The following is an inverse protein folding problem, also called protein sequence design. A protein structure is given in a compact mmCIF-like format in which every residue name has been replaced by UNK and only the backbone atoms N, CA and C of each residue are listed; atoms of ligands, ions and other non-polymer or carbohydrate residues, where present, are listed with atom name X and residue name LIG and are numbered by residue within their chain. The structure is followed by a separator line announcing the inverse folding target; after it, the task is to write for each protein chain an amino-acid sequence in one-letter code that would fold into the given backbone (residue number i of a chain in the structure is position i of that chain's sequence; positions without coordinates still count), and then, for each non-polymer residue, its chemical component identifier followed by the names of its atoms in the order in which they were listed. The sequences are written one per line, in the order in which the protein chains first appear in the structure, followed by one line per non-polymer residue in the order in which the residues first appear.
data_IF_112984902993
#
_entry.id   IF_112984902993
#
_cell.length_a   1.000
_cell.length_b   1.000
_cell.length_c   1.000
_cell.angle_alpha   90.00
_cell.angle_beta   90.00
_cell.angle_gamma   90.00
#
_symmetry.space_group_name_H-M   'P 1'
#
loop_
_entity.id
_entity.type
_entity.pdbx_description
1 polymer ?
#
# COMPACT_ATOMS: atom_id res chain seq x y z
N UNK A 1 -4.99 34.13 8.33
CA UNK A 1 -4.19 33.49 7.68
C UNK A 1 -4.62 32.92 7.20
N UNK A 2 -4.56 33.43 5.92
CA UNK A 2 -4.79 33.00 4.05
C UNK A 2 -3.82 31.17 4.43
N UNK A 3 -4.18 30.14 3.76
CA UNK A 3 -3.88 29.13 3.46
C UNK A 3 -4.33 28.23 2.02
N UNK A 4 -3.68 28.47 0.98
CA UNK A 4 -4.08 28.11 -0.58
C UNK A 4 -4.05 26.51 -0.57
N UNK A 5 -4.38 26.09 -1.31
CA UNK A 5 -4.34 24.56 -2.11
C UNK A 5 -4.66 24.42 -3.41
N UNK A 6 -3.52 24.14 -4.39
CA UNK A 6 -3.22 24.10 -5.87
C UNK A 6 -2.77 22.68 -6.60
N UNK A 7 -3.79 22.16 -7.09
CA UNK A 7 -3.34 20.79 -7.41
C UNK A 7 -2.32 21.01 -8.29
N UNK A 8 -1.17 20.46 -8.78
CA UNK A 8 0.27 20.76 -9.38
C UNK A 8 0.62 19.48 -10.63
N UNK A 9 -0.86 18.35 -10.79
CA UNK A 9 -0.73 17.34 -11.34
C UNK A 9 -0.48 15.90 -10.69
N UNK A 10 -0.40 14.98 -11.44
CA UNK A 10 -0.28 13.77 -10.54
C UNK A 10 -0.38 13.03 -9.33
N UNK A 11 -1.93 13.50 -9.10
CA UNK A 11 -2.37 13.20 -7.71
C UNK A 11 -0.98 13.95 -6.74
N UNK A 12 -1.06 15.37 -6.75
CA UNK A 12 -0.20 16.33 -6.02
C UNK A 12 -0.74 17.63 -6.18
N UNK A 13 -0.22 18.17 -4.30
CA UNK A 13 -1.54 19.11 -3.89
C UNK A 13 0.09 20.17 -3.78
N UNK A 14 -0.26 21.06 -3.59
CA UNK A 14 0.58 22.13 -3.27
C UNK A 14 -0.15 22.84 -2.02
N UNK A 15 0.31 23.20 -1.22
CA UNK A 15 0.34 24.02 0.24
C UNK A 15 0.90 25.53 -0.42
N UNK A 16 0.53 26.93 -0.11
CA UNK A 16 0.62 28.16 0.17
C UNK A 16 0.14 28.83 1.55
N UNK A 17 0.66 29.47 2.11
CA UNK A 17 0.99 30.55 2.85
C UNK A 17 1.98 31.64 3.15
N UNK A 18 1.58 32.75 3.50
CA UNK A 18 3.00 33.52 3.48
C UNK A 18 3.02 33.46 5.51
N UNK A 19 2.18 32.81 6.31
CA UNK A 19 3.37 32.50 7.63
C UNK A 19 3.68 31.20 7.44
N UNK A 20 4.92 31.94 7.56
CA UNK A 20 6.17 31.09 7.47
C UNK A 20 6.00 30.15 8.88
N UNK A 21 5.79 30.32 10.04
CA UNK A 21 5.88 29.94 11.48
C UNK A 21 4.34 28.32 11.07
N UNK A 22 3.75 28.91 9.93
CA UNK A 22 1.99 28.05 10.17
C UNK A 22 2.88 27.40 9.00
N UNK A 23 3.43 27.67 8.10
CA UNK A 23 3.89 26.59 7.14
C UNK A 23 4.76 25.13 8.01
N UNK A 24 5.63 26.00 8.27
CA UNK A 24 6.93 25.21 9.59
C UNK A 24 6.19 23.88 10.46
N UNK A 25 5.00 24.59 11.05
CA UNK A 25 4.40 23.56 11.97
C UNK A 25 3.68 22.53 11.23
N UNK A 26 2.78 22.84 10.24
CA UNK A 26 2.11 22.34 9.16
C UNK A 26 3.57 20.87 8.58
N UNK A 27 4.31 21.34 8.17
CA UNK A 27 5.17 20.47 7.86
C UNK A 27 5.96 19.61 8.57
N UNK A 28 6.34 20.00 9.52
CA UNK A 28 6.88 19.61 11.07
C UNK A 28 5.98 18.00 11.32
N UNK A 29 4.46 18.23 11.54
CA UNK A 29 4.13 17.25 11.50
C UNK A 29 4.08 16.07 10.69
N UNK A 30 4.01 16.61 9.54
CA UNK A 30 3.83 15.26 8.49
C UNK A 30 5.18 15.12 7.93
N UNK A 31 5.97 15.05 9.47
CA UNK A 31 7.83 14.42 8.85
C UNK A 31 7.78 13.57 10.17
N UNK A 32 9.33 12.90 9.91
CA UNK A 32 9.65 11.77 10.44
C UNK A 32 11.55 11.73 10.76
N UNK A 33 11.79 10.76 11.68
CA UNK A 33 13.15 10.62 11.86
C UNK A 33 13.52 9.63 11.16
N UNK A 34 14.29 9.21 10.36
CA UNK A 34 14.59 7.96 9.71
C UNK A 34 15.82 7.72 10.07
N UNK A 35 16.35 6.19 9.74
CA UNK A 35 17.59 6.02 10.07
C UNK A 35 18.70 6.21 9.55
N UNK A 36 20.09 5.99 9.50
CA UNK A 36 21.25 6.97 8.17
C UNK A 36 21.16 6.13 7.31
N UNK A 37 20.67 4.62 7.35
CA UNK A 37 20.57 3.93 6.56
C UNK A 37 19.52 4.05 5.25
N UNK A 38 18.15 4.50 6.08
CA UNK A 38 17.23 4.88 4.87
C UNK A 38 17.01 6.44 4.33
N UNK A 39 18.39 7.32 5.28
CA UNK A 39 18.48 8.31 4.60
C UNK A 39 19.74 8.29 3.38
N UNK A 40 20.38 7.75 3.10
CA UNK A 40 21.47 7.74 2.30
C UNK A 40 21.22 6.45 1.20
N UNK A 41 20.24 5.90 1.31
CA UNK A 41 19.10 5.02 0.24
C UNK A 41 18.34 5.99 -0.41
N UNK A 42 17.63 6.96 0.14
CA UNK A 42 16.94 7.91 -0.16
C UNK A 42 17.95 8.87 -1.24
N UNK A 43 18.66 9.51 -0.46
CA UNK A 43 19.81 10.14 -1.57
C UNK A 43 20.03 9.64 -2.80
N UNK A 44 20.49 8.31 -2.55
CA UNK A 44 20.75 7.47 -3.33
C UNK A 44 20.32 7.25 -5.02
N UNK A 45 18.66 7.35 -4.50
CA UNK A 45 17.40 6.87 -5.32
C UNK A 45 17.06 8.10 -6.04
N UNK A 46 17.12 9.37 -5.25
CA UNK A 46 17.05 10.54 -6.04
C UNK A 46 18.40 11.11 -6.41
N UNK A 47 19.37 10.28 -6.81
CA UNK A 47 20.70 10.89 -7.57
C UNK A 47 21.52 11.77 -6.95
N UNK A 48 21.30 12.38 -5.49
CA UNK A 48 21.72 13.01 -4.25
C UNK A 48 23.03 11.70 -4.10
N UNK A 49 24.39 12.44 -3.90
CA UNK A 49 25.60 12.29 -3.20
C UNK A 49 25.19 12.84 -1.55
N UNK A 50 24.61 11.61 -0.62
CA UNK A 50 24.47 12.13 0.94
C UNK A 50 25.99 12.84 1.19
N UNK A 51 25.30 14.39 2.00
CA UNK A 51 27.05 14.53 2.54
C UNK A 51 27.05 14.02 3.92
N UNK A 52 27.83 13.35 4.62
CA UNK A 52 27.91 12.89 5.90
C UNK A 52 28.09 13.55 6.74
N UNK A 53 28.69 14.74 6.28
CA UNK A 53 28.31 16.00 8.30
C UNK A 53 26.75 16.67 8.01
N UNK A 54 25.86 16.54 7.14
CA UNK A 54 24.51 16.82 7.33
C UNK A 54 23.85 15.99 7.49
N UNK A 55 23.85 15.81 8.69
CA UNK A 55 23.04 14.81 10.11
C UNK A 55 21.35 15.47 10.30
N UNK A 56 20.70 15.62 9.28
CA UNK A 56 19.24 15.73 9.16
C UNK A 56 18.69 14.71 8.60
N UNK A 57 18.38 13.53 9.46
CA UNK A 57 18.18 12.37 8.98
C UNK A 57 16.50 12.67 9.21
N UNK A 58 16.17 13.84 9.19
CA UNK A 58 14.49 14.45 9.31
C UNK A 58 13.88 14.25 7.79
N UNK A 59 12.93 13.13 7.75
CA UNK A 59 11.68 13.54 6.12
C UNK A 59 10.65 13.83 5.83
N UNK A 60 10.59 14.45 4.98
CA UNK A 60 9.53 15.34 5.31
C UNK A 60 8.14 15.15 3.92
N UNK A 61 6.77 14.56 4.40
CA UNK A 61 5.78 14.44 3.61
C UNK A 61 5.70 15.24 2.85
N UNK A 62 5.81 16.78 3.18
CA UNK A 62 5.59 18.10 2.50
C UNK A 62 7.47 18.47 2.27
N UNK A 63 7.39 19.20 0.74
CA UNK A 63 8.86 19.45 0.71
C UNK A 63 8.36 21.08 1.23
N UNK A 64 9.77 21.39 0.69
CA UNK A 64 10.30 22.96 0.64
C UNK A 64 9.17 23.75 -0.03
N UNK A 65 8.56 23.25 -1.03
CA UNK A 65 7.98 24.11 -1.73
C UNK A 65 6.32 24.01 -1.34
N UNK A 66 6.42 23.19 -0.57
CA UNK A 66 4.65 23.33 0.16
C UNK A 66 4.19 21.81 -0.48
N UNK A 67 4.38 20.84 -1.81
CA UNK A 67 4.15 20.01 -2.38
C UNK A 67 4.16 18.50 -1.65
N UNK A 68 2.89 18.10 -1.67
CA UNK A 68 2.74 16.73 -1.21
C UNK A 68 1.87 16.05 -2.16
N UNK A 69 1.49 14.47 -1.31
CA UNK A 69 0.61 13.34 -2.65
C UNK A 69 -0.85 13.98 -2.15
N UNK A 70 -1.98 14.38 -2.63
CA UNK A 70 -2.90 14.54 -2.62
C UNK A 70 -3.76 13.43 -1.43
N UNK A 71 -3.73 12.43 -1.27
CA UNK A 71 -3.98 11.83 -0.76
C UNK A 71 -3.96 12.30 1.22
N UNK A 72 -2.83 12.91 1.29
CA UNK A 72 -2.93 13.44 2.46
C UNK A 72 -3.46 14.94 2.71
N UNK A 73 -3.93 15.27 2.03
CA UNK A 73 -5.04 16.51 2.07
C UNK A 73 -6.12 16.64 3.18
N UNK A 74 -7.00 15.41 3.51
CA UNK A 74 -7.65 15.57 4.44
C UNK A 74 -7.16 15.45 5.87
N UNK A 75 -5.92 14.92 5.94
CA UNK A 75 -4.83 14.66 7.31
C UNK A 75 -4.60 16.21 7.19
N UNK A 76 -4.12 17.13 6.89
CA UNK A 76 -3.49 18.04 6.98
C UNK A 76 -5.00 19.29 7.40
N UNK A 77 -5.66 19.23 6.46
CA UNK A 77 -6.87 20.16 6.42
C UNK A 77 -7.78 19.76 8.01
N UNK A 78 -7.70 18.10 8.91
CA UNK A 78 -7.84 18.08 10.06
C UNK A 78 -6.96 18.63 10.89
N UNK A 79 -5.40 19.16 10.88
CA UNK A 79 -4.34 19.25 11.28
C UNK A 79 -4.66 21.17 11.59
N UNK A 80 -4.94 21.52 10.20
CA UNK A 80 -5.27 23.29 10.39
C UNK A 80 -6.43 23.66 10.88
N UNK A 81 -7.24 22.75 11.36
CA UNK A 81 -8.68 22.61 11.77
C UNK A 81 -8.50 22.61 13.92
N UNK A 82 -7.58 21.74 13.45
CA UNK A 82 -7.30 21.43 15.29
C UNK A 82 -6.72 22.05 15.66
N UNK A 83 -5.39 22.28 15.02
CA UNK A 83 -3.88 23.52 15.69
C UNK A 83 -4.23 25.07 15.83
N UNK A 84 -4.77 25.30 14.60
CA UNK A 84 -5.04 26.97 14.36
C UNK A 84 -6.53 27.59 14.82
N UNK A 85 -7.28 26.75 15.80
CA UNK A 85 -8.51 27.21 15.97
C UNK A 85 -8.64 28.33 16.59
N UNK A 86 -7.93 29.39 17.30
CA UNK A 86 -7.89 30.30 17.90
C UNK A 86 -6.89 31.70 16.88
N UNK A 87 -7.26 31.20 15.31
CA UNK A 87 -6.60 31.98 14.48
C UNK A 87 -7.92 31.99 13.57
N UNK A 88 -8.57 33.18 12.92
CA UNK A 88 -9.03 32.85 11.49
C UNK A 88 -8.64 32.30 10.29
N UNK A 89 -8.64 30.88 9.93
CA UNK A 89 -7.99 30.90 8.65
C UNK A 89 -8.84 30.82 7.70
N UNK A 90 -8.40 31.67 6.46
CA UNK A 90 -9.09 31.36 5.70
C UNK A 90 -8.32 30.06 4.58
N UNK A 91 -9.19 29.28 4.29
CA UNK A 91 -8.85 28.44 3.38
C UNK A 91 -9.30 28.66 1.60
N UNK A 92 -8.23 28.52 1.28
CA UNK A 92 -8.83 28.80 -0.72
C UNK A 92 -7.62 27.54 -1.14
N UNK A 93 -9.04 27.19 -2.38
CA UNK A 93 -8.58 25.51 -3.27
C UNK A 93 -8.83 26.01 -4.59
N UNK A 94 -8.37 25.57 -5.41
CA UNK A 94 -8.41 25.44 -7.34
C UNK A 94 -9.28 24.41 -7.20
N UNK A 95 -9.94 25.04 -8.75
CA UNK A 95 -10.86 24.36 -9.03
C UNK A 95 -10.90 22.24 -9.09
N UNK A 96 -9.39 21.75 -9.02
CA UNK A 96 -9.22 20.30 -9.29
C UNK A 96 -8.92 20.15 -7.72
N UNK A 97 -8.18 20.74 -7.12
CA UNK A 97 -8.75 20.52 -5.41
C UNK A 97 -9.66 20.23 -5.19
N UNK A 98 -10.92 21.22 -5.36
CA UNK A 98 -11.93 21.03 -4.93
C UNK A 98 -12.60 20.17 -5.44
N UNK A 99 -12.75 19.74 -6.21
CA UNK A 99 -13.25 18.82 -7.25
C UNK A 99 -12.73 17.57 -6.59
N UNK A 100 -11.74 17.36 -6.16
CA UNK A 100 -11.07 16.12 -5.18
C UNK A 100 -11.92 16.07 -3.79
N UNK A 101 -12.23 16.92 -2.99
CA UNK A 101 -12.15 17.02 -2.28
C UNK A 101 -13.90 16.59 -1.81
N UNK A 102 -14.75 17.45 -2.91
CA UNK A 102 -15.99 17.05 -3.21
C UNK A 102 -16.41 15.79 -3.45
N UNK A 103 -15.56 15.04 -4.68
CA UNK A 103 -15.79 14.09 -5.42
C UNK A 103 -15.12 12.62 -4.22
N UNK A 104 -14.32 13.28 -2.96
CA UNK A 104 -13.78 12.03 -2.08
C UNK A 104 -14.88 11.87 -0.92
N UNK A 105 -15.56 13.20 -1.15
CA UNK A 105 -16.41 13.15 0.30
C UNK A 105 -17.82 12.69 -0.33
N UNK A 106 -18.36 13.12 -1.29
CA UNK A 106 -19.63 12.24 -2.04
C UNK A 106 -19.57 11.44 -2.11
N UNK A 107 -20.40 10.63 -1.77
CA UNK A 107 -21.38 9.14 -1.87
C UNK A 107 -21.42 9.34 -3.91
N UNK A 108 -20.59 7.97 -4.10
CA UNK A 108 -20.73 8.06 -5.79
C UNK A 108 -22.10 7.14 -5.90
N UNK A 109 -22.96 7.80 -6.44
CA UNK A 109 -24.52 7.42 -6.73
C UNK A 109 -23.90 5.96 -7.60
N UNK A 110 -23.73 4.72 -7.06
CA UNK A 110 -23.61 3.50 -7.68
C UNK A 110 -24.59 2.37 -6.74
N UNK A 111 -25.11 2.07 -7.20
CA UNK A 111 -25.91 1.16 -6.77
C UNK A 111 -25.34 -0.11 -5.71
N UNK A 112 -26.22 -0.67 -5.36
CA UNK A 112 -25.24 -1.86 -4.65
C UNK A 112 -24.36 -2.90 -5.21
N UNK A 113 -23.00 -3.23 -4.48
CA UNK A 113 -22.22 -4.26 -4.83
C UNK A 113 -23.08 -5.58 -5.54
N UNK A 114 -22.58 -5.87 -7.05
CA UNK A 114 -22.83 -6.86 -7.61
C UNK A 114 -22.31 -7.89 -7.16
N UNK A 115 -22.65 -8.95 -6.31
CA UNK A 115 -22.61 -9.82 -5.84
C UNK A 115 -23.06 -11.70 -6.36
N UNK A 116 -23.69 -11.30 -6.82
CA UNK A 116 -25.09 -12.70 -7.83
C UNK A 116 -24.48 -14.02 -8.16
N UNK A 117 -23.00 -13.65 -8.85
CA UNK A 117 -22.40 -14.17 -9.83
C UNK A 117 -21.33 -14.58 -9.41
N UNK A 118 -20.68 -14.36 -8.34
CA UNK A 118 -19.11 -14.16 -7.41
C UNK A 118 -19.12 -16.05 -7.13
N UNK A 119 -17.96 -16.22 -7.88
CA UNK A 119 -17.15 -17.89 -7.64
C UNK A 119 -17.65 -18.12 -6.32
N UNK A 120 -17.26 -16.98 -5.64
CA UNK A 120 -17.02 -17.40 -3.60
C UNK A 120 -18.44 -16.38 -3.19
N UNK A 121 -19.11 -17.01 -2.17
CA UNK A 121 -20.20 -15.79 -1.51
C UNK A 121 -19.54 -15.23 -0.33
N UNK A 122 -19.41 -13.88 -0.83
CA UNK A 122 -18.73 -12.62 -0.40
C UNK A 122 -19.88 -12.77 1.33
N UNK A 123 -18.73 -12.73 2.64
CA UNK A 123 -19.28 -12.09 3.82
C UNK A 123 -19.41 -10.75 3.72
N UNK A 124 -20.70 -10.44 5.09
CA UNK A 124 -21.09 -8.69 4.65
C UNK A 124 -20.28 -7.84 4.81
N UNK A 125 -19.35 -7.87 5.99
CA UNK A 125 -17.79 -7.52 5.63
C UNK A 125 -17.28 -6.87 4.48
N UNK A 126 -16.85 -7.83 3.49
CA UNK A 126 -16.19 -7.95 2.56
C UNK A 126 -17.43 -6.94 1.50
N UNK A 127 -18.66 -7.18 1.19
CA UNK A 127 -19.71 -6.31 0.97
C UNK A 127 -19.65 -4.65 1.58
N UNK A 128 -19.42 -4.71 2.79
CA UNK A 128 -19.41 -3.33 3.23
C UNK A 128 -18.15 -2.71 3.08
N UNK A 129 -17.77 -3.24 3.34
CA UNK A 129 -16.03 -2.77 3.04
C UNK A 129 -16.08 -2.10 1.29
N UNK A 130 -16.40 -3.13 0.67
CA UNK A 130 -16.02 -2.69 -1.20
C UNK A 130 -17.36 -1.63 -1.57
N UNK A 131 -18.08 -1.70 -0.83
CA UNK A 131 -19.49 -1.01 -0.90
C UNK A 131 -18.90 0.92 -0.54
N UNK A 132 -18.23 0.76 0.71
CA UNK A 132 -17.30 1.59 0.96
C UNK A 132 -16.26 2.55 0.06
N UNK A 133 -15.47 1.67 0.01
CA UNK A 133 -14.79 1.48 -1.63
C UNK A 133 -15.47 2.08 -2.62
N UNK A 134 -16.11 1.72 -2.97
CA UNK A 134 -17.24 2.26 -4.14
C UNK A 134 -17.24 4.03 -4.11
N UNK A 135 -17.57 4.44 -2.64
CA UNK A 135 -18.28 5.23 -2.53
C UNK A 135 -17.29 6.64 -1.90
N UNK A 136 -15.98 6.02 -1.53
CA UNK A 136 -14.73 6.79 -1.73
C UNK A 136 -13.75 6.56 -2.93
N UNK A 137 -13.52 7.18 -3.80
CA UNK A 137 -12.51 6.94 -4.62
C UNK A 137 -11.29 6.38 -4.30
N UNK A 138 -10.63 6.41 -3.05
CA UNK A 138 -9.44 6.13 -2.52
C UNK A 138 -9.83 5.48 -1.04
N UNK A 139 -8.40 4.93 -1.09
CA UNK A 139 -8.35 4.88 0.46
C UNK A 139 -7.55 3.43 0.95
N UNK A 140 -7.20 2.86 1.68
CA UNK A 140 -6.66 2.14 2.68
C UNK A 140 -7.56 1.17 3.41
N UNK A 141 -7.56 -0.11 2.96
CA UNK A 141 -8.27 -1.55 3.50
C UNK A 141 -7.56 -1.99 4.15
N UNK A 142 -7.71 -2.16 5.26
CA UNK A 142 -7.32 -3.03 6.82
C UNK A 142 -7.57 -3.77 6.86
N UNK A 143 -7.57 -5.54 6.33
CA UNK A 143 -8.09 -6.72 6.17
C UNK A 143 -7.01 -7.54 6.89
N UNK A 144 -7.26 -8.14 8.16
CA UNK A 144 -6.52 -9.11 8.69
C UNK A 144 -6.65 -10.25 7.48
N UNK A 145 -5.33 -11.50 7.56
CA UNK A 145 -4.55 -12.72 7.21
C UNK A 145 -6.05 -13.18 7.17
N UNK A 146 -6.33 -14.15 6.19
CA UNK A 146 -7.79 -14.97 6.12
C UNK A 146 -9.47 -13.84 5.77
N UNK A 147 -9.07 -12.62 5.57
CA UNK A 147 -10.27 -11.98 5.20
C UNK A 147 -10.33 -11.92 3.97
N UNK A 148 -10.29 -12.45 2.88
CA UNK A 148 -10.43 -12.47 1.81
C UNK A 148 -9.95 -11.28 1.04
N UNK A 149 -9.01 -10.56 0.90
CA UNK A 149 -8.13 -9.54 0.55
C UNK A 149 -8.70 -9.75 -0.99
N UNK A 150 -8.30 -11.46 -1.62
CA UNK A 150 -7.88 -11.20 -3.19
C UNK A 150 -9.68 -11.11 -3.78
N UNK A 151 -10.67 -11.70 -2.61
CA UNK A 151 -12.17 -11.57 -3.28
C UNK A 151 -12.37 -10.00 -3.41
N UNK A 152 -12.15 -9.14 -2.24
CA UNK A 152 -12.31 -8.12 -2.14
C UNK A 152 -11.89 -7.01 -3.26
N UNK A 153 -10.90 -7.74 -3.86
CA UNK A 153 -10.33 -7.06 -5.32
C UNK A 153 -10.84 -7.37 -6.33
N UNK A 154 -11.28 -8.50 -5.93
CA UNK A 154 -12.10 -9.05 -7.26
C UNK A 154 -13.27 -7.99 -7.44
N UNK A 155 -14.14 -8.48 -6.36
CA UNK A 155 -15.35 -7.64 -6.85
C UNK A 155 -15.06 -6.03 -7.19
N UNK A 156 -14.82 -6.05 -5.92
CA UNK A 156 -14.33 -3.98 -6.36
C UNK A 156 -13.80 -3.78 -8.06
N UNK A 157 -13.14 -4.60 -8.42
CA UNK A 157 -12.20 -4.37 -9.96
C UNK A 157 -13.60 -4.25 -10.89
N UNK A 158 -14.55 -5.38 -10.60
CA UNK A 158 -15.57 -5.69 -11.39
C UNK A 158 -16.96 -4.80 -11.22
N UNK A 159 -16.85 -4.28 -10.16
CA UNK A 159 -17.78 -3.32 -10.06
C UNK A 159 -17.17 -2.08 -10.01
N UNK A 160 -16.46 -1.65 -10.15
CA UNK A 160 -15.41 -0.26 -11.13
C UNK A 160 -15.82 -0.38 -12.51
N UNK A 161 -15.36 -1.85 -12.73
CA UNK A 161 -16.27 -2.01 -14.42
C UNK A 161 -17.44 -2.02 -14.89
N UNK A 162 -18.47 -2.26 -14.02
CA UNK A 162 -19.51 -2.96 -14.02
C UNK A 162 -20.53 -1.40 -14.17
N UNK A 163 -20.20 -0.66 -13.34
CA UNK A 163 -20.95 0.78 -13.31
C UNK A 163 -19.97 1.94 -13.71
N UNK A 164 -19.23 1.66 -14.96
CA UNK A 164 -18.54 2.38 -16.07
C UNK A 164 -17.98 3.29 -14.91
N UNK A 165 -17.36 3.49 -13.90
CA UNK A 165 -16.28 4.22 -13.27
C UNK A 165 -15.21 4.17 -13.55
N UNK A 166 -15.09 2.91 -14.04
CA UNK A 166 -13.39 2.91 -14.92
C UNK A 166 -13.21 1.71 -16.17
N UNK A 167 -12.78 2.21 -17.53
CA UNK A 167 -12.75 1.03 -18.06
C UNK A 167 -11.57 -0.08 -18.08
N UNK A 168 -10.29 0.64 -17.17
CA UNK A 168 -9.09 -0.15 -17.14
C UNK A 168 -8.84 -0.32 -15.33
N UNK A 169 -8.69 -1.93 -14.81
CA UNK A 169 -8.07 -1.42 -13.25
C UNK A 169 -7.12 -2.36 -13.17
N UNK A 170 -5.77 -1.32 -13.15
CA UNK A 170 -4.43 -2.56 -12.78
C UNK A 170 -4.68 -2.36 -11.11
N UNK A 171 -3.90 -3.72 -11.15
CA UNK A 171 -3.60 -4.63 -9.65
C UNK A 171 -2.30 -4.86 -9.60
N UNK A 172 -1.66 -4.22 -8.59
CA UNK A 172 -0.16 -4.11 -8.23
C UNK A 172 -0.24 -5.32 -7.24
N UNK A 173 0.68 -6.44 -7.23
CA UNK A 173 1.31 -7.49 -6.15
C UNK A 173 2.79 -7.01 -6.00
N UNK A 174 3.08 -7.54 -4.74
CA UNK A 174 4.51 -7.61 -4.25
C UNK A 174 5.53 -8.38 -5.29
N UNK A 175 4.94 -9.53 -5.72
CA UNK A 175 5.80 -10.72 -6.09
C UNK A 175 5.19 -11.33 -7.40
N UNK A 176 6.04 -11.80 -8.39
CA UNK A 176 5.38 -12.89 -9.47
C UNK A 176 3.98 -13.61 -9.33
N UNK A 177 4.93 -14.57 -8.25
CA UNK A 177 3.91 -15.69 -7.46
C UNK A 177 2.59 -15.66 -7.54
N UNK A 178 2.70 -14.68 -6.75
CA UNK A 178 1.39 -13.46 -6.22
C UNK A 178 0.52 -13.66 -7.21
N UNK A 179 1.40 -12.23 -8.12
CA UNK A 179 0.48 -11.55 -9.19
C UNK A 179 -0.27 -12.47 -9.59
N UNK A 180 0.43 -14.04 -10.03
CA UNK A 180 -0.29 -15.00 -11.31
C UNK A 180 -1.28 -15.63 -10.17
N UNK A 181 -0.74 -15.82 -9.27
CA UNK A 181 -1.75 -16.58 -8.35
C UNK A 181 -3.35 -15.70 -8.12
N UNK A 182 -3.35 -14.67 -7.83
CA UNK A 182 -4.20 -13.50 -7.62
C UNK A 182 -5.26 -13.41 -9.10
N UNK A 183 -4.39 -13.55 -9.80
CA UNK A 183 -4.68 -13.42 -11.66
C UNK A 183 -5.91 -14.25 -11.98
N UNK A 184 -5.28 -15.75 -11.12
CA UNK A 184 -6.07 -16.95 -11.29
C UNK A 184 -7.69 -16.88 -10.62
N UNK A 185 -7.40 -16.15 -9.42
CA UNK A 185 -8.34 -16.13 -8.35
C UNK A 185 -9.56 -15.22 -8.58
N UNK A 186 -8.99 -13.91 -9.07
CA UNK A 186 -9.99 -13.08 -9.90
C UNK A 186 -10.66 -13.91 -10.43
N UNK A 187 -9.99 -14.47 -11.64
CA UNK A 187 -10.52 -15.31 -13.10
C UNK A 187 -11.46 -16.14 -12.52
N UNK A 188 -10.85 -17.08 -11.34
CA UNK A 188 -12.28 -17.68 -10.80
C UNK A 188 -13.52 -17.40 -10.34
N UNK A 189 -13.40 -16.07 -9.47
CA UNK A 189 -14.20 -15.43 -8.69
C UNK A 189 -15.10 -14.84 -9.57
N UNK A 190 -14.66 -14.35 -10.86
CA UNK A 190 -15.42 -13.55 -11.99
C UNK A 190 -15.54 -14.48 -13.32
N UNK A 191 -15.38 -15.79 -13.15
CA UNK A 191 -15.72 -15.98 -14.13
C UNK A 191 -17.03 -16.28 -14.76
N UNK A 192 -18.38 -15.61 -14.20
CA UNK A 192 -19.77 -15.60 -14.89
C UNK A 192 -19.82 -14.42 -15.14
N UNK A 193 -19.12 -13.33 -14.83
CA UNK A 193 -19.11 -12.20 -15.16
C UNK A 193 -18.46 -11.77 -16.58
N UNK A 194 -17.98 -12.52 -17.46
CA UNK A 194 -17.12 -11.99 -18.23
C UNK A 194 -16.21 -11.02 -18.91
N UNK A 195 -15.57 -11.06 -17.44
CA UNK A 195 -14.43 -9.87 -17.25
C UNK A 195 -13.29 -10.05 -17.96
N UNK A 196 -12.98 -9.48 -18.99
CA UNK A 196 -11.24 -9.60 -19.15
C UNK A 196 -10.38 -9.54 -18.15
N UNK A 197 -9.56 -10.52 -17.98
CA UNK A 197 -8.49 -10.27 -17.37
C UNK A 197 -6.98 -10.97 -17.23
N UNK A 198 -6.21 -10.26 -17.52
CA UNK A 198 -4.91 -10.31 -18.22
C UNK A 198 -3.73 -10.65 -16.27
N UNK A 199 -3.19 -11.09 -16.84
CA UNK A 199 -1.30 -11.33 -16.01
C UNK A 199 -0.96 -11.06 -16.70
N UNK A 200 0.10 -9.92 -16.54
CA UNK A 200 1.72 -9.26 -17.29
C UNK A 200 3.20 -9.68 -15.91
N UNK A 201 3.51 -10.94 -16.58
CA UNK A 201 4.96 -11.19 -16.00
C UNK A 201 5.28 -11.13 -17.05
N UNK A 202 7.25 -11.65 -16.39
CA UNK A 202 8.25 -11.38 -17.12
C UNK A 202 8.38 -11.78 -18.61
N UNK A 203 7.69 -12.97 -19.01
CA UNK A 203 7.69 -13.49 -19.99
C UNK A 203 6.25 -12.80 -21.12
N UNK A 204 5.51 -11.92 -20.41
CA UNK A 204 4.38 -11.42 -21.22
C UNK A 204 4.56 -10.39 -22.35
N UNK A 205 4.71 -10.80 -23.68
CA UNK A 205 4.66 -10.16 -25.20
C UNK A 205 3.78 -8.90 -24.55
N UNK A 206 4.76 -7.59 -24.82
CA UNK A 206 4.25 -5.89 -24.98
C UNK A 206 3.12 -6.12 -25.75
N UNK A 207 2.26 -7.06 -25.98
CA UNK A 207 1.06 -6.49 -26.70
C UNK A 207 -0.38 -6.36 -25.15
N UNK A 208 0.01 -5.23 -24.91
CA UNK A 208 -0.80 -4.55 -23.60
C UNK A 208 -2.23 -4.15 -23.73
N UNK A 209 -2.51 -4.41 -25.60
CA UNK A 209 -3.80 -3.92 -25.77
C UNK A 209 -5.15 -4.50 -24.65
N UNK A 210 -5.16 -4.15 -23.61
CA UNK A 210 -6.44 -4.26 -23.36
C UNK A 210 -7.29 -2.74 -23.26
N UNK A 211 -8.79 -2.64 -24.20
CA UNK A 211 -9.51 -1.62 -23.68
C UNK A 211 -10.31 -1.82 -22.70
N UNK A 212 -10.52 -2.72 -22.09
CA UNK A 212 -11.62 -2.62 -21.12
C UNK A 212 -11.04 -4.24 -20.32
N UNK A 213 -10.67 -3.60 -18.99
CA UNK A 213 -10.76 -4.95 -17.85
C UNK A 213 -9.74 -5.30 -17.27
N UNK A 214 -9.40 -6.23 -16.18
CA UNK A 214 -8.24 -6.14 -15.67
C UNK A 214 -6.93 -6.68 -16.16
N UNK A 215 -5.77 -6.32 -15.12
CA UNK A 215 -4.51 -6.58 -15.59
C UNK A 215 -3.97 -6.54 -14.11
N UNK A 216 -3.52 -7.98 -13.76
CA UNK A 216 -2.42 -7.87 -12.48
C UNK A 216 -0.95 -8.08 -12.84
N UNK A 217 -0.10 -7.47 -12.31
CA UNK A 217 0.96 -7.32 -12.11
C UNK A 217 1.99 -7.51 -11.20
N UNK A 218 3.00 -8.15 -11.36
CA UNK A 218 3.96 -7.85 -9.51
C UNK A 218 5.00 -6.09 -9.79
N UNK A 219 4.80 -5.97 -8.85
CA UNK A 219 5.79 -4.73 -8.59
C UNK A 219 7.62 -4.98 -9.32
N UNK A 220 7.88 -5.90 -8.90
CA UNK A 220 9.21 -6.48 -9.87
C UNK A 220 8.89 -6.78 -11.50
N UNK A 221 8.08 -6.80 -12.16
CA UNK A 221 7.54 -6.44 -13.49
C UNK A 221 7.57 -5.22 -13.91
N UNK A 222 7.24 -4.35 -12.72
CA UNK A 222 6.73 -2.55 -13.03
C UNK A 222 8.16 -2.26 -12.49
N UNK A 223 9.22 -2.65 -11.56
CA UNK A 223 10.30 -2.21 -11.72
C UNK A 223 11.49 -2.57 -12.83
N UNK A 224 11.06 -3.73 -13.27
CA UNK A 224 11.96 -3.81 -14.64
C UNK A 224 11.92 -3.16 -15.82
N UNK A 225 10.46 -2.97 -16.17
CA UNK A 225 9.93 -2.45 -17.27
C UNK A 225 8.86 -1.37 -17.17
N UNK A 226 9.23 -0.58 -16.80
CA UNK A 226 8.21 0.54 -16.46
C UNK A 226 8.22 1.20 -17.66
N UNK A 227 9.77 1.64 -18.02
CA UNK A 227 9.70 3.07 -19.06
C UNK A 227 9.52 2.18 -20.83
N UNK A 228 9.33 0.48 -20.86
CA UNK A 228 8.48 -0.06 -21.79
C UNK A 228 6.62 0.09 -21.85
N UNK A 229 6.24 -0.03 -20.88
CA UNK A 229 4.65 -0.11 -20.74
C UNK A 229 4.08 0.98 -19.93
N UNK A 230 5.19 1.99 -19.85
CA UNK A 230 4.40 3.61 -19.03
C UNK A 230 3.21 3.74 -19.71
N UNK A 231 3.16 4.11 -21.06
CA UNK A 231 1.88 4.94 -21.38
C UNK A 231 1.00 3.63 -21.61
N UNK A 232 0.64 3.02 -21.40
CA UNK A 232 0.30 1.70 -20.92
C UNK A 232 -0.54 1.80 -19.71
N UNK A 233 -0.01 1.83 -18.77
CA UNK A 233 0.33 1.61 -17.41
C UNK A 233 -0.46 3.23 -17.46
N UNK A 234 -0.21 3.91 -17.45
CA UNK A 234 -0.54 5.38 -17.66
C UNK A 234 -2.30 5.53 -17.78
N UNK A 235 -2.09 4.88 -18.54
CA UNK A 235 -3.65 4.66 -19.23
C UNK A 235 -5.21 4.32 -18.59
N UNK A 236 -4.83 3.73 -16.98
CA UNK A 236 -5.29 2.75 -16.26
C UNK A 236 -6.50 3.68 -15.63
N UNK A 237 -7.53 3.73 -15.32
CA UNK A 237 -8.79 4.43 -14.79
C UNK A 237 -8.37 4.26 -13.02
N UNK A 238 -8.28 2.91 -13.11
CA UNK A 238 -7.87 2.34 -11.40
C UNK A 238 -7.12 1.57 -11.20
N UNK A 239 -6.87 1.96 -9.94
CA UNK A 239 -4.93 1.15 -9.09
C UNK A 239 -5.70 0.72 -8.29
N UNK A 240 -4.98 -0.63 -7.92
CA UNK A 240 -5.55 -1.52 -6.75
C UNK A 240 -4.04 -1.89 -6.41
N UNK A 241 -3.94 -1.42 -5.21
CA UNK A 241 -2.24 -2.29 -4.12
C UNK A 241 -2.21 -3.38 -3.32
N UNK A 242 -1.63 -4.59 -3.79
CA UNK A 242 -1.89 -5.53 -2.88
C UNK A 242 -0.62 -5.40 -2.00
N UNK A 243 -0.90 -5.70 -0.38
CA UNK A 243 0.33 -5.63 0.69
C UNK A 243 0.64 -4.27 0.34
N UNK A 244 0.08 -3.13 -0.03
CA UNK A 244 0.31 -1.85 -0.15
C UNK A 244 1.18 -1.12 1.31
N UNK A 245 1.44 -1.80 1.93
CA UNK A 245 2.86 -1.28 3.05
C UNK A 245 4.22 -1.89 2.56
N UNK A 246 4.18 -2.19 1.20
CA UNK A 246 5.40 -2.35 0.05
C UNK A 246 5.77 -0.81 -0.29
N UNK A 247 5.00 0.43 -0.05
CA UNK A 247 5.28 1.31 -1.05
C UNK A 247 5.68 2.19 0.83
N UNK A 248 7.32 1.78 0.39
CA UNK A 248 7.76 2.77 1.62
C UNK A 248 8.34 4.00 0.88
N UNK A 249 8.75 4.54 1.69
CA UNK A 249 9.37 6.02 1.33
C UNK A 249 10.75 5.76 0.28
N UNK A 250 10.96 6.39 -0.29
CA UNK A 250 12.12 6.05 -1.48
C UNK A 250 12.19 4.63 -1.96
N UNK A 251 11.33 3.88 -2.36
CA UNK A 251 11.07 2.87 -2.73
C UNK A 251 11.06 2.61 -4.30
N UNK A 252 11.47 1.87 -5.16
CA UNK A 252 11.32 1.97 -6.27
C UNK A 252 9.92 2.41 -7.46
N UNK A 253 8.91 1.17 -6.09
CA UNK A 253 7.63 0.93 -6.59
C UNK A 253 6.86 2.28 -6.14
N UNK A 254 7.35 3.20 -4.89
CA UNK A 254 6.53 3.93 -4.54
C UNK A 254 6.72 5.48 -5.53
N UNK A 255 7.59 5.14 -6.43
CA UNK A 255 8.33 6.37 -7.04
C UNK A 255 7.37 5.81 -8.85
N UNK A 256 7.61 4.57 -9.18
CA UNK A 256 6.45 4.40 -9.90
C UNK A 256 5.21 4.94 -9.65
N UNK A 257 4.47 4.08 -8.59
CA UNK A 257 2.82 4.40 -8.25
C UNK A 257 2.76 6.27 -8.10
N UNK A 258 3.37 6.75 -7.80
CA UNK A 258 3.53 8.55 -7.89
C UNK A 258 3.84 8.96 -9.65
N UNK A 259 3.86 8.17 -10.23
CA UNK A 259 3.51 8.65 -11.29
C UNK A 259 2.04 7.90 -11.93
N UNK A 260 1.65 7.58 -11.84
CA UNK A 260 0.45 7.10 -12.42
C UNK A 260 -0.83 7.61 -12.19
N UNK A 261 -1.39 8.02 -13.03
CA UNK A 261 -2.70 9.35 -12.62
C UNK A 261 -3.85 8.34 -12.83
N UNK A 262 -4.11 7.00 -12.14
CA UNK A 262 -5.45 6.71 -11.93
C UNK A 262 -5.87 7.44 -11.16
N UNK A 263 -7.62 7.60 -11.04
CA UNK A 263 -8.62 8.74 -10.60
C UNK A 263 -9.12 7.92 -9.31
N UNK A 264 -8.92 6.60 -9.46
CA UNK A 264 -9.36 5.29 -7.85
C UNK A 264 -8.21 4.77 -7.82
N UNK A 265 -8.08 4.78 -6.57
CA UNK A 265 -6.75 4.44 -5.91
C UNK A 265 -6.68 3.19 -4.61
N UNK A 266 -7.20 2.33 -4.56
CA UNK A 266 -7.13 1.64 -3.44
C UNK A 266 -5.70 0.85 -2.88
N UNK A 267 -5.84 0.49 -1.56
CA UNK A 267 -4.44 -0.48 -1.21
C UNK A 267 -5.30 -1.22 -0.24
N UNK A 268 -4.60 -2.34 -0.57
CA UNK A 268 -4.88 -3.85 0.37
C UNK A 268 -4.06 -4.27 1.38
N UNK A 269 -3.90 -4.11 2.79
CA UNK A 269 -2.62 -4.52 3.56
C UNK A 269 -3.90 -5.39 4.97
N UNK A 270 -2.99 -6.51 4.90
CA UNK A 270 -3.48 -6.65 7.17
C UNK A 270 -2.94 -5.82 8.02
N UNK A 271 -1.32 -5.12 7.43
CA UNK A 271 -0.90 -4.21 9.27
C UNK A 271 -0.33 -3.28 8.13
N UNK A 272 -0.08 -1.90 8.90
CA UNK A 272 0.08 -0.59 8.05
C UNK A 272 2.07 -1.15 8.39
N UNK A 273 2.83 -0.41 8.00
CA UNK A 273 3.98 0.40 7.83
C UNK A 273 4.45 0.61 9.11
N UNK A 274 5.13 0.01 10.39
CA UNK A 274 5.58 0.73 11.00
C UNK A 274 6.28 2.39 11.19
N UNK A 275 6.70 2.45 10.29
CA UNK A 275 7.61 3.78 10.22
C UNK A 275 6.63 5.02 10.10
N UNK A 276 6.49 6.09 10.57
CA UNK A 276 5.65 7.33 10.47
C UNK A 276 5.57 7.86 8.98
N UNK A 277 6.53 8.05 8.07
CA UNK A 277 7.02 8.09 7.06
C UNK A 277 6.52 6.98 5.70
N UNK A 278 6.48 5.71 6.36
CA UNK A 278 6.00 5.07 5.56
C UNK A 278 4.27 5.07 5.43
N UNK A 279 3.97 5.12 6.59
CA UNK A 279 1.80 5.17 6.74
C UNK A 279 2.40 6.33 5.94
N UNK A 280 3.01 7.79 6.19
CA UNK A 280 2.24 9.24 5.45
C UNK A 280 2.36 8.76 4.21
N UNK A 281 3.13 7.99 3.36
CA UNK A 281 3.58 7.67 1.90
C UNK A 281 2.81 6.68 1.23
N UNK A 282 2.05 5.88 2.04
CA UNK A 282 1.04 4.89 1.74
C UNK A 282 -0.29 6.02 2.10
N UNK A 283 -0.47 6.59 2.96
CA UNK A 283 -1.71 7.57 2.83
C UNK A 283 -1.42 8.50 1.61
N UNK A 284 -0.41 9.14 1.24
CA UNK A 284 -0.40 10.17 0.40
C UNK A 284 -1.11 9.70 -1.30
N UNK A 285 -0.38 8.45 -1.35
CA UNK A 285 -0.41 7.80 -2.66
C UNK A 285 -1.63 7.18 -2.55
N UNK A 286 -2.36 6.35 -1.99
CA UNK A 286 -3.61 6.07 -2.33
C UNK A 286 -4.68 6.46 -1.07
N UNK A 287 -4.36 7.23 -0.94
CA UNK A 287 -5.42 8.30 0.62
C UNK A 287 -5.72 7.45 1.86
N UNK A 288 -6.68 8.07 2.73
CA UNK A 288 -6.56 7.75 4.29
C UNK A 288 -7.30 6.13 4.31
N UNK A 289 -6.86 5.92 5.64
CA UNK A 289 -7.61 4.42 6.15
C UNK A 289 -8.95 4.78 6.30
N UNK A 290 -9.66 3.79 5.30
CA UNK A 290 -11.15 3.97 5.29
C UNK A 290 -11.78 2.75 5.96
N UNK A 291 -11.30 1.81 5.86
CA UNK A 291 -11.79 0.25 6.72
C UNK A 291 -10.57 -0.47 7.35
N UNK A 292 -11.17 -0.92 8.18
CA UNK A 292 -10.29 -2.06 9.41
C UNK A 292 -11.09 -2.83 10.10
N UNK A 293 -10.31 -3.84 9.84
CA UNK A 293 -10.69 -5.46 10.54
C UNK A 293 -10.15 -6.41 10.76
N UNK A 294 -9.51 -6.95 12.08
CA UNK A 294 -8.42 -7.20 11.98
C UNK A 294 -8.49 -8.96 12.41
N UNK A 295 -7.30 -10.04 12.69
CA UNK A 295 -7.79 -10.99 12.56
C UNK A 295 -8.51 -11.37 13.75
N UNK A 296 -7.91 -10.54 14.65
CA UNK A 296 -8.66 -10.99 15.78
C UNK A 296 -9.75 -10.79 15.65
N UNK A 297 -10.57 -9.86 15.45
CA UNK A 297 -12.05 -9.43 15.35
C UNK A 297 -12.48 -10.16 14.01
N UNK A 298 -12.01 -11.16 13.17
CA UNK A 298 -12.33 -12.28 12.21
C UNK A 298 -12.72 -13.50 13.39
N UNK A 299 -11.57 -13.51 14.34
CA UNK A 299 -11.50 -14.73 15.03
C UNK A 299 -12.39 -14.80 16.17
N UNK A 300 -12.84 -13.86 16.50
CA UNK A 300 -14.10 -13.75 17.27
C UNK A 300 -15.36 -13.77 16.79
N UNK A 301 -15.92 -13.60 15.37
CA UNK A 301 -17.12 -13.41 14.57
C UNK A 301 -16.90 -14.91 14.02
N UNK A 302 -16.46 -16.37 14.37
CA UNK A 302 -15.95 -17.08 13.95
C UNK A 302 -16.01 -17.22 12.35
N UNK A 303 -15.25 -16.12 11.35
CA UNK A 303 -14.94 -16.60 10.56
C UNK A 303 -13.32 -16.72 10.02
N UNK A 304 -12.70 -17.40 11.19
CA UNK A 304 -10.89 -17.48 11.22
C UNK A 304 -11.08 -18.64 12.12
N UNK A 305 -10.04 -19.68 11.89
CA UNK A 305 -9.86 -20.93 13.05
C UNK A 305 -9.14 -20.26 14.68
N UNK A 306 -9.30 -20.49 15.76
CA UNK A 306 -8.90 -20.45 16.91
C UNK A 306 -7.45 -20.54 16.57
N UNK A 307 -6.59 -19.71 17.05
CA UNK A 307 -5.13 -20.14 17.16
C UNK A 307 -4.90 -20.33 18.57
N UNK A 308 -3.60 -20.69 18.72
CA UNK A 308 -2.83 -21.11 19.81
C UNK A 308 -1.66 -21.19 19.68
N UNK A 309 -1.11 -20.05 19.69
CA UNK A 309 0.47 -19.93 20.23
C UNK A 309 0.92 -20.50 21.17
N UNK A 310 2.06 -21.29 21.35
CA UNK A 310 3.00 -21.58 22.47
C UNK A 310 4.46 -21.01 21.77
N UNK A 311 5.25 -20.89 22.94
CA UNK A 311 6.20 -20.11 22.55
C UNK A 311 6.87 -21.51 23.07
N UNK A 312 8.11 -21.57 22.59
CA UNK A 312 8.81 -22.35 23.05
C UNK A 312 10.53 -21.54 23.47
N UNK A 313 10.84 -21.81 24.72
CA UNK A 313 12.35 -21.21 24.89
C UNK A 313 13.32 -22.11 24.68
N UNK A 314 14.34 -21.66 23.81
CA UNK A 314 15.60 -22.73 23.80
C UNK A 314 16.80 -22.33 24.19
N UNK A 315 17.38 -22.94 24.80
CA UNK A 315 19.09 -22.44 24.63
C UNK A 315 19.99 -22.35 23.60
N UNK A 316 19.77 -22.78 22.91
CA UNK A 316 20.31 -22.93 21.51
C UNK A 316 21.01 -21.62 21.16
N UNK A 317 22.48 -21.66 20.98
CA UNK A 317 23.32 -20.13 20.75
C UNK A 317 22.55 -19.48 19.43
N UNK A 318 21.99 -18.50 19.18
CA UNK A 318 21.50 -17.46 18.09
C UNK A 318 23.11 -17.09 17.57
N UNK A 319 22.99 -17.65 16.54
CA UNK A 319 24.42 -16.56 15.48
C UNK A 319 24.18 -14.98 16.01
N UNK A 320 25.70 -14.80 16.11
CA UNK A 320 25.35 -13.48 16.63
C UNK A 320 26.39 -13.13 15.41
N UNK A 321 26.08 -12.34 14.87
CA UNK A 321 26.93 -11.29 14.12
C UNK A 321 27.90 -10.58 14.53
N UNK A 322 29.55 -10.62 13.97
CA UNK A 322 30.59 -10.03 14.75
C UNK A 322 30.05 -8.58 14.43
N UNK A 323 30.22 -7.77 15.47
CA UNK A 323 29.55 -6.16 15.61
C UNK A 323 30.43 -5.25 14.90
N UNK A 324 31.52 -6.02 14.12
CA UNK A 324 32.19 -4.70 13.28
C UNK A 324 32.19 -4.95 11.52
N UNK A 325 31.75 -6.13 11.47
CA UNK A 325 32.04 -5.73 9.86
C UNK A 325 30.83 -5.10 9.35
N UNK A 326 31.04 -4.31 9.36
CA UNK A 326 30.53 -2.74 8.46
C UNK A 326 30.29 -3.19 6.90
N UNK A 327 30.82 -3.94 6.14
CA UNK A 327 30.58 -4.50 4.78
C UNK A 327 29.29 -5.37 4.26
N UNK A 328 28.74 -5.94 5.90
CA UNK A 328 27.42 -6.91 5.29
C UNK A 328 26.56 -5.75 5.61
N UNK A 329 25.45 -5.90 4.36
CA UNK A 329 23.93 -5.02 4.13
C UNK A 329 23.11 -6.27 5.02
N UNK A 330 21.85 -5.79 5.89
CA UNK A 330 21.23 -6.45 6.29
C UNK A 330 20.61 -7.44 5.90
N UNK A 331 20.55 -7.37 4.50
CA UNK A 331 19.51 -8.68 3.73
C UNK A 331 20.89 -9.96 3.80
N UNK A 332 22.32 -9.63 3.87
CA UNK A 332 23.35 -10.17 4.06
C UNK A 332 23.36 -11.27 5.46
N UNK A 333 23.78 -10.07 6.38
CA UNK A 333 23.00 -11.03 8.22
C UNK A 333 22.23 -11.96 8.23
N UNK A 334 20.65 -11.29 7.57
CA UNK A 334 19.82 -12.10 7.59
C UNK A 334 19.70 -13.26 7.09
N UNK A 335 20.81 -13.80 5.86
CA UNK A 335 20.80 -14.80 4.73
C UNK A 335 21.63 -15.65 6.03
N UNK A 336 23.00 -14.97 6.26
CA UNK A 336 24.03 -15.69 7.64
C UNK A 336 23.01 -16.36 8.69
N UNK A 337 22.50 -15.73 9.39
CA UNK A 337 21.31 -15.83 10.39
C UNK A 337 20.61 -17.27 9.77
N UNK A 338 19.58 -17.10 8.89
CA UNK A 338 18.75 -18.42 8.38
C UNK A 338 19.80 -19.60 8.05
N UNK A 339 20.97 -19.35 7.74
CA UNK A 339 21.55 -20.21 7.44
C UNK A 339 22.38 -21.44 8.51
N UNK A 340 23.10 -20.26 9.34
CA UNK A 340 23.42 -20.81 11.15
C UNK A 340 22.69 -21.54 12.02
N UNK A 341 20.74 -21.00 11.47
CA UNK A 341 20.06 -21.57 11.96
C UNK A 341 19.63 -23.17 11.67
N UNK A 342 19.35 -23.18 9.96
CA UNK A 342 18.95 -23.77 9.39
C UNK A 342 19.66 -25.55 9.59
N UNK A 343 21.50 -24.74 9.88
CA UNK A 343 22.46 -26.01 10.30
C UNK A 343 22.52 -26.45 11.52
N UNK A 344 21.69 -26.12 12.22
CA UNK A 344 21.70 -25.96 13.67
C UNK A 344 21.51 -27.24 14.20
N UNK A 345 21.78 -28.63 14.23
CA UNK A 345 21.32 -29.68 14.39
C UNK A 345 20.48 -29.79 16.21
N UNK A 346 20.85 -28.97 17.04
CA UNK A 346 20.27 -28.63 18.49
C UNK A 346 19.18 -28.08 18.43
N UNK A 347 18.71 -27.06 17.37
CA UNK A 347 17.71 -26.29 16.73
C UNK A 347 16.76 -27.07 15.96
N UNK A 348 17.26 -27.70 15.02
CA UNK A 348 16.47 -28.99 13.76
C UNK A 348 15.61 -30.13 14.42
N UNK A 349 16.62 -31.04 16.08
CA UNK A 349 16.00 -31.98 16.96
C UNK A 349 14.95 -31.41 17.69
N UNK A 350 14.88 -30.28 18.27
CA UNK A 350 13.99 -29.24 19.28
C UNK A 350 12.63 -29.04 17.63
N UNK A 351 13.05 -28.70 16.58
CA UNK A 351 11.98 -28.46 15.60
C UNK A 351 10.85 -30.09 14.86
N UNK A 352 12.17 -31.26 14.97
CA UNK A 352 11.51 -32.77 14.91
C UNK A 352 10.72 -33.12 15.62
N UNK A 353 11.62 -32.97 17.02
CA UNK A 353 10.56 -33.59 18.00
C UNK A 353 9.64 -32.75 18.94
N UNK A 354 9.32 -30.63 18.39
CA UNK A 354 7.76 -30.48 18.58
C UNK A 354 7.10 -31.09 17.65
N UNK A 355 7.29 -31.30 16.20
CA UNK A 355 6.65 -31.45 14.81
C UNK A 355 6.25 -32.57 15.10
N UNK A 356 6.91 -34.31 15.95
CA UNK A 356 6.45 -35.30 15.62
C UNK A 356 5.23 -35.48 16.59
N UNK A 357 5.27 -34.60 17.63
CA UNK A 357 4.18 -34.35 18.90
C UNK A 357 2.76 -33.99 17.95
N UNK A 358 2.82 -33.28 16.76
CA UNK A 358 1.51 -33.10 16.53
C UNK A 358 0.94 -34.50 15.12
N UNK A 359 0.04 -34.76 15.49
CA UNK A 359 -1.13 -35.85 14.77
C UNK A 359 -1.08 -35.47 13.83
N UNK A 360 -1.84 -34.01 13.23
CA UNK A 360 -2.04 -33.52 11.76
C UNK A 360 -1.03 -32.99 10.91
N UNK A 361 -1.50 -32.39 9.93
CA UNK A 361 -0.43 -31.81 8.83
C UNK A 361 0.37 -30.74 9.52
N UNK A 362 1.91 -30.91 9.86
CA UNK A 362 2.76 -29.94 10.52
C UNK A 362 3.21 -29.24 9.41
N UNK A 363 3.24 -27.73 9.27
CA UNK A 363 4.45 -27.12 8.15
C UNK A 363 5.95 -26.85 9.62
N UNK A 364 6.85 -27.42 9.17
CA UNK A 364 8.07 -26.68 9.55
C UNK A 364 8.79 -25.67 8.22
#
# INVERSE_FOLDING_TARGET
MEISFKNVGLGRTRLFTEDEIAFDQIRDKFSDNVTNFQYIKRCKSRGYRPDPTRVSNHVYAINRSGEFNTGLLDDILDFIKNNFYNRTVDLTFDEKTEDYLQTNDAPLKTKSIIVDKAGSKPRQYQIDSMQLALNKQNGVFILGTGAGKTLCTALLSHNLLKNKLAKKVLIICPFPQLAKQTADEISKNLSKFLTKIQYWGADSKADLGISRGIVVCSSTFLRSRFDEVRDQICSFDALIVDEVQQLKEASAITSIVSQLPAKFRYGFTGTLPDGKIDILTVKGLIGPVRYKLSSAELRADSYLTPIKAIGLRTNVKSYVPAKDDRTKFGSDLYNEEVEALSENDEFNNIVATVAGNFKNNTLI
#
